data_IF_358662364760
#
_entry.id   IF_358662364760
#
_cell.length_a   1.000
_cell.length_b   1.000
_cell.length_c   1.000
_cell.angle_alpha   90.00
_cell.angle_beta   90.00
_cell.angle_gamma   90.00
#
_symmetry.space_group_name_H-M   'P 1'
#
loop_
_entity.id
_entity.type
_entity.pdbx_description
1 polymer ?
#
# COMPACT_ATOMS: atom_id res chain seq x y z
N UNK A 1 -68.72 -21.94 -31.64
CA UNK A 1 -67.85 -20.81 -30.95
C UNK A 1 -66.41 -20.97 -31.28
N UNK A 2 -65.73 -20.28 -31.92
CA UNK A 2 -64.25 -20.46 -32.33
C UNK A 2 -63.37 -19.96 -31.25
N UNK A 3 -62.69 -20.99 -30.61
CA UNK A 3 -61.29 -20.02 -30.15
C UNK A 3 -60.17 -20.21 -30.85
N UNK A 4 -59.68 -18.77 -30.67
CA UNK A 4 -58.63 -17.90 -31.21
C UNK A 4 -57.53 -18.25 -29.59
N UNK A 5 -56.62 -19.43 -30.29
CA UNK A 5 -55.37 -19.05 -29.87
C UNK A 5 -54.34 -18.20 -29.85
N UNK A 6 -54.15 -16.93 -28.67
CA UNK A 6 -53.03 -16.24 -28.97
C UNK A 6 -51.62 -17.01 -28.57
N UNK A 7 -50.35 -17.27 -29.44
CA UNK A 7 -49.47 -17.59 -29.60
C UNK A 7 -48.78 -16.24 -29.04
N UNK A 8 -48.07 -16.31 -27.71
CA UNK A 8 -47.06 -15.10 -27.10
C UNK A 8 -45.82 -15.62 -27.49
N UNK A 9 -45.56 -15.21 -28.67
CA UNK A 9 -44.10 -14.83 -29.03
C UNK A 9 -42.75 -14.40 -28.03
N UNK A 10 -42.54 -14.82 -26.95
CA UNK A 10 -41.32 -14.47 -26.09
C UNK A 10 -39.81 -14.47 -27.21
N UNK A 11 -39.83 -13.33 -27.55
CA UNK A 11 -38.68 -13.11 -28.08
C UNK A 11 -37.21 -13.03 -26.60
N UNK A 12 -36.85 -14.37 -26.55
CA UNK A 12 -35.32 -14.30 -25.99
C UNK A 12 -34.42 -13.28 -26.56
N UNK A 13 -34.69 -11.69 -25.97
CA UNK A 13 -33.62 -10.92 -26.04
C UNK A 13 -32.70 -11.49 -25.12
N UNK A 14 -31.24 -12.73 -26.32
CA UNK A 14 -30.09 -12.73 -25.29
C UNK A 14 -29.18 -11.30 -25.16
N UNK A 15 -29.22 -11.12 -23.76
CA UNK A 15 -28.39 -9.98 -23.30
C UNK A 15 -26.99 -10.56 -23.52
N UNK A 16 -26.31 -10.57 -25.31
CA UNK A 16 -25.08 -10.59 -24.55
C UNK A 16 -24.29 -9.47 -23.11
N UNK A 17 -23.78 -10.30 -22.80
CA UNK A 17 -22.82 -9.58 -21.88
C UNK A 17 -21.72 -9.10 -23.02
N UNK A 18 -22.20 -7.74 -23.33
CA UNK A 18 -20.20 -7.28 -23.91
C UNK A 18 -19.88 -7.17 -22.73
N UNK A 19 -18.69 -7.84 -22.29
CA UNK A 19 -16.86 -7.53 -22.02
C UNK A 19 -16.51 -6.26 -22.45
N UNK A 20 -16.71 -5.46 -21.64
CA UNK A 20 -15.98 -4.35 -21.89
C UNK A 20 -14.20 -4.74 -22.43
N UNK A 21 -14.26 -4.37 -23.68
CA UNK A 21 -12.71 -4.70 -23.78
C UNK A 21 -11.81 -3.85 -23.07
N UNK A 22 -10.37 -4.50 -22.76
CA UNK A 22 -9.75 -3.77 -21.67
C UNK A 22 -8.93 -2.55 -22.64
N UNK A 23 -9.46 -1.30 -21.88
CA UNK A 23 -9.17 0.25 -22.50
C UNK A 23 -7.30 -0.37 -22.92
N UNK A 24 -7.55 0.40 -24.24
CA UNK A 24 -6.53 0.25 -24.96
C UNK A 24 -4.98 0.99 -24.44
N UNK A 25 -3.78 0.03 -24.40
CA UNK A 25 -3.04 0.06 -23.50
C UNK A 25 -1.50 -0.41 -24.50
N UNK A 26 -0.44 -0.19 -23.97
CA UNK A 26 1.18 -0.34 -24.36
C UNK A 26 2.25 -0.66 -22.95
N UNK A 27 2.59 -1.39 -22.95
CA UNK A 27 3.93 -2.32 -21.84
C UNK A 27 5.25 -2.60 -22.78
N UNK A 28 6.06 -1.63 -22.10
CA UNK A 28 7.55 -2.15 -23.11
C UNK A 28 8.87 -1.56 -22.46
N UNK A 29 9.90 -2.15 -22.45
CA UNK A 29 11.00 -1.65 -21.71
C UNK A 29 11.88 -0.82 -22.50
N UNK A 30 12.72 0.11 -22.38
CA UNK A 30 13.67 1.23 -22.88
C UNK A 30 14.68 0.56 -22.96
N UNK A 31 15.14 0.63 -23.84
CA UNK A 31 17.05 0.06 -24.13
C UNK A 31 17.81 0.59 -22.88
N UNK A 32 17.36 2.10 -21.92
CA UNK A 32 18.00 2.07 -20.39
C UNK A 32 17.38 1.51 -19.15
N UNK A 33 16.31 0.31 -19.48
CA UNK A 33 15.48 -0.33 -18.73
C UNK A 33 14.52 0.04 -18.29
N UNK A 34 14.31 1.68 -18.71
CA UNK A 34 12.62 2.05 -17.80
C UNK A 34 11.97 1.11 -18.32
N UNK A 35 11.14 0.52 -17.51
CA UNK A 35 9.71 -0.21 -17.65
C UNK A 35 9.02 0.81 -17.98
N UNK A 36 8.14 1.10 -18.92
CA UNK A 36 6.59 1.59 -19.29
C UNK A 36 5.17 1.35 -19.68
N UNK A 37 4.72 1.88 -19.04
CA UNK A 37 3.16 1.49 -19.11
C UNK A 37 2.11 2.73 -19.39
N UNK A 38 1.63 2.25 -20.83
CA UNK A 38 0.53 3.79 -21.21
C UNK A 38 -1.07 3.18 -21.53
N UNK A 39 -2.23 3.80 -20.98
CA UNK A 39 -3.15 2.86 -20.97
C UNK A 39 -4.33 4.47 -20.99
N UNK A 40 -4.88 4.09 -22.21
CA UNK A 40 -5.81 4.97 -22.79
C UNK A 40 -7.13 4.84 -21.83
N UNK A 41 -7.77 6.41 -21.44
CA UNK A 41 -9.33 6.25 -20.66
C UNK A 41 -9.77 7.73 -21.01
N UNK A 42 -10.69 7.63 -21.41
CA UNK A 42 -10.93 9.06 -22.49
C UNK A 42 -12.45 9.67 -21.93
N UNK A 43 -12.55 8.77 -20.81
CA UNK A 43 -14.39 9.13 -20.01
C UNK A 43 -14.00 10.28 -19.00
N UNK A 44 -12.95 10.45 -18.42
CA UNK A 44 -12.66 11.69 -17.95
C UNK A 44 -11.68 12.36 -18.78
N UNK A 45 -11.38 13.75 -18.70
CA UNK A 45 -10.58 14.41 -19.21
C UNK A 45 -9.11 14.72 -18.60
N UNK A 46 -8.64 13.88 -17.42
CA UNK A 46 -7.79 13.75 -17.13
C UNK A 46 -6.20 12.90 -16.97
N UNK A 47 -5.22 13.09 -16.87
CA UNK A 47 -4.07 12.37 -16.89
C UNK A 47 -3.57 11.96 -15.77
N UNK A 48 -3.10 10.78 -15.31
CA UNK A 48 -2.44 10.78 -14.34
C UNK A 48 -0.93 9.76 -14.80
N UNK A 49 0.28 10.45 -14.23
CA UNK A 49 1.25 10.12 -14.52
C UNK A 49 2.28 9.48 -13.48
N UNK A 50 2.41 8.45 -13.07
CA UNK A 50 3.27 7.98 -12.23
C UNK A 50 4.42 7.48 -12.70
N UNK A 51 5.39 7.85 -11.45
CA UNK A 51 6.86 7.04 -11.83
C UNK A 51 7.34 6.74 -10.28
N UNK A 52 7.44 5.29 -10.25
CA UNK A 52 8.43 4.86 -9.69
C UNK A 52 9.49 4.79 -9.57
N UNK A 53 10.14 4.79 -8.17
CA UNK A 53 11.78 4.16 -8.09
C UNK A 53 12.00 3.27 -6.93
N UNK A 54 12.43 1.98 -7.53
CA UNK A 54 12.32 0.56 -6.56
C UNK A 54 13.69 1.05 -5.38
N UNK A 55 12.84 2.00 -4.65
CA UNK A 55 13.81 2.18 -3.22
C UNK A 55 12.88 2.65 -2.19
N UNK A 56 13.11 2.27 -1.18
CA UNK A 56 12.42 3.24 0.18
C UNK A 56 13.79 1.73 1.57
N UNK A 57 13.03 2.26 2.56
CA UNK A 57 13.37 2.09 3.89
C UNK A 57 14.59 0.46 3.99
N UNK A 58 14.00 0.23 3.54
CA UNK A 58 15.05 -1.30 3.54
C UNK A 58 16.16 -1.36 2.57
N UNK A 59 16.31 -0.32 2.03
CA UNK A 59 17.92 -0.05 1.35
C UNK A 59 18.70 1.35 1.47
N UNK A 60 18.02 1.58 3.10
CA UNK A 60 18.89 2.64 4.12
C UNK A 60 19.38 1.31 5.16
N UNK A 61 20.29 1.57 5.81
CA UNK A 61 20.99 0.98 6.87
C UNK A 61 21.04 2.06 8.12
N UNK A 62 21.92 1.87 9.42
CA UNK A 62 21.99 2.52 10.56
C UNK A 62 22.02 3.96 10.47
N UNK A 63 23.09 4.31 9.49
CA UNK A 63 23.82 5.61 9.08
C UNK A 63 23.18 6.39 7.61
N UNK A 64 22.31 5.92 6.98
CA UNK A 64 21.83 6.69 5.64
C UNK A 64 20.01 6.45 6.37
N UNK A 65 19.38 5.84 7.13
CA UNK A 65 17.77 5.97 7.40
C UNK A 65 17.07 7.37 7.65
N UNK A 66 16.44 7.56 6.65
CA UNK A 66 15.74 8.90 6.68
C UNK A 66 15.85 9.55 5.16
N UNK A 67 16.88 8.77 4.62
CA UNK A 67 17.45 9.87 3.22
C UNK A 67 16.60 9.40 2.35
N UNK A 68 16.12 8.62 1.89
CA UNK A 68 14.85 8.29 1.16
C UNK A 68 13.57 9.65 0.98
N UNK A 69 13.37 9.29 2.12
CA UNK A 69 12.16 10.51 3.21
C UNK A 69 12.61 11.45 2.74
N UNK A 70 13.38 11.72 2.66
CA UNK A 70 14.10 13.47 2.76
C UNK A 70 14.27 13.76 1.35
N UNK A 71 14.58 12.39 0.68
CA UNK A 71 14.71 12.66 -1.03
C UNK A 71 13.12 12.79 -1.27
N UNK A 72 12.60 12.05 -1.22
CA UNK A 72 11.06 12.74 -1.41
C UNK A 72 10.64 14.02 -1.49
N UNK A 73 10.82 14.48 -0.19
CA UNK A 73 10.65 16.03 0.29
C UNK A 73 11.64 16.79 -0.48
N UNK A 74 12.91 16.95 -1.10
CA UNK A 74 13.46 17.68 -1.84
C UNK A 74 13.35 17.32 -3.68
N UNK A 75 12.52 16.50 -3.94
CA UNK A 75 12.23 16.22 -5.22
C UNK A 75 10.94 16.96 -5.27
N UNK A 76 10.01 16.18 -4.54
CA UNK A 76 8.53 16.96 -4.50
C UNK A 76 8.46 19.01 -4.56
N UNK A 77 8.92 19.20 -3.09
CA UNK A 77 9.28 20.54 -2.87
C UNK A 77 10.44 21.35 -3.00
N UNK A 78 11.63 20.65 -3.72
CA UNK A 78 12.89 21.49 -3.94
C UNK A 78 12.58 22.09 -5.11
N UNK A 79 13.76 23.11 -5.46
CA UNK A 79 13.93 23.45 -6.93
C UNK A 79 14.78 22.70 -7.64
N UNK A 80 14.27 22.78 -9.05
CA UNK A 80 15.29 22.38 -10.12
C UNK A 80 16.41 23.54 -10.64
N UNK A 81 17.34 22.96 -11.63
CA UNK A 81 18.83 23.31 -11.81
C UNK A 81 18.16 24.36 -12.95
N UNK A 82 16.21 24.23 -13.63
CA UNK A 82 15.65 25.39 -14.27
C UNK A 82 15.06 26.43 -14.12
N UNK A 83 14.06 25.58 -12.98
CA UNK A 83 13.02 26.46 -12.11
C UNK A 83 13.15 26.44 -10.55
N UNK A 84 12.85 27.55 -10.38
CA UNK A 84 12.88 28.33 -8.67
C UNK A 84 11.75 27.54 -8.31
N UNK A 85 11.34 27.14 -7.08
CA UNK A 85 10.06 26.31 -6.39
C UNK A 85 8.89 27.15 -6.69
N UNK A 86 9.49 28.82 -6.64
CA UNK A 86 8.05 29.25 -6.57
C UNK A 86 7.26 29.53 -8.26
N UNK A 87 8.44 29.43 -9.46
CA UNK A 87 7.67 29.13 -10.49
C UNK A 87 7.18 27.79 -11.00
N UNK A 88 7.95 26.93 -10.50
CA UNK A 88 6.79 25.42 -10.61
C UNK A 88 5.68 25.32 -9.68
N UNK A 89 5.48 26.08 -8.30
CA UNK A 89 4.40 26.04 -8.08
C UNK A 89 3.55 26.84 -8.54
N UNK A 90 3.50 27.84 -9.36
CA UNK A 90 3.33 28.56 -10.01
C UNK A 90 2.61 28.49 -11.36
N UNK A 91 3.43 27.45 -12.03
CA UNK A 91 3.10 26.69 -13.48
C UNK A 91 2.39 25.50 -12.92
N UNK A 92 2.03 24.56 -11.81
CA UNK A 92 1.87 23.81 -11.11
C UNK A 92 0.14 24.20 -11.13
N UNK A 93 0.00 25.60 -10.53
CA UNK A 93 -1.53 26.08 -10.17
C UNK A 93 -1.97 26.13 -11.65
N UNK A 94 -1.34 26.93 -12.53
CA UNK A 94 -1.68 27.36 -13.65
C UNK A 94 -2.26 26.70 -14.55
N UNK A 95 -1.94 25.32 -14.35
CA UNK A 95 -2.43 23.76 -15.07
C UNK A 95 -3.23 23.08 -14.29
N UNK A 96 -3.58 23.36 -13.54
CA UNK A 96 -4.34 22.99 -12.42
C UNK A 96 -3.50 20.93 -12.19
N UNK A 97 -2.38 20.78 -11.84
CA UNK A 97 -1.59 19.97 -11.74
C UNK A 97 -1.89 19.90 -10.41
N UNK A 98 -1.56 18.09 -9.64
CA UNK A 98 -1.44 17.97 -8.48
C UNK A 98 -0.44 17.09 -8.53
N UNK A 99 0.71 17.33 -7.76
CA UNK A 99 1.83 16.47 -7.50
C UNK A 99 2.29 16.25 -6.12
N UNK A 100 2.32 14.88 -6.03
CA UNK A 100 2.41 14.24 -4.90
C UNK A 100 3.71 13.37 -4.66
N UNK A 101 3.72 12.74 -3.34
CA UNK A 101 5.00 12.01 -3.30
C UNK A 101 4.16 10.80 -2.06
N UNK A 102 4.90 9.50 -2.22
CA UNK A 102 4.93 8.39 -1.27
C UNK A 102 6.21 7.84 -0.96
N UNK A 103 6.92 7.40 -0.05
CA UNK A 103 7.78 7.00 0.72
C UNK A 103 7.15 5.64 0.81
N UNK A 104 7.63 4.09 0.98
CA UNK A 104 7.63 2.91 1.62
C UNK A 104 8.85 2.37 1.81
N UNK A 105 8.61 0.85 2.82
CA UNK A 105 10.02 0.49 2.65
C UNK A 105 10.63 -0.33 1.43
N UNK A 106 9.69 -0.38 0.49
CA UNK A 106 9.83 -0.74 -0.86
C UNK A 106 10.28 0.23 -2.29
N UNK A 107 9.74 1.01 -2.21
CA UNK A 107 8.99 1.85 -3.33
C UNK A 107 9.04 3.36 -3.29
N UNK A 108 9.64 4.35 -3.58
CA UNK A 108 9.29 5.62 -3.89
C UNK A 108 8.47 6.31 -4.71
N UNK A 109 7.13 6.28 -5.05
CA UNK A 109 6.47 7.18 -6.11
C UNK A 109 6.16 8.59 -6.24
N UNK A 110 6.18 9.13 -7.46
CA UNK A 110 5.51 10.65 -7.40
C UNK A 110 4.80 10.67 -8.38
N UNK A 111 3.24 11.09 -8.14
CA UNK A 111 2.20 10.77 -9.08
C UNK A 111 1.99 12.46 -9.29
N UNK A 112 1.43 12.46 -10.35
CA UNK A 112 1.23 13.60 -10.97
C UNK A 112 0.01 13.76 -11.86
N UNK A 113 -1.41 14.34 -11.00
CA UNK A 113 -3.09 14.61 -11.99
C UNK A 113 -3.12 15.65 -12.52
N UNK A 114 -3.32 15.79 -13.65
CA UNK A 114 -3.76 16.90 -14.61
C UNK A 114 -4.87 17.20 -15.50
N UNK A 115 -5.08 17.90 -16.23
CA UNK A 115 -6.25 18.09 -17.33
C UNK A 115 -5.12 17.44 -18.34
N UNK A 116 -5.93 16.51 -19.13
CA UNK A 116 -5.62 16.22 -20.65
C UNK A 116 -4.74 17.12 -21.59
N UNK A 117 -4.99 18.02 -21.64
CA UNK A 117 -4.79 19.05 -22.92
C UNK A 117 -3.18 19.79 -22.12
N UNK A 118 -3.18 18.99 -20.67
CA UNK A 118 -1.59 19.90 -20.07
C UNK A 118 -1.00 18.95 -19.70
N UNK A 119 -1.02 17.40 -20.42
CA UNK A 119 -0.13 16.21 -20.50
C UNK A 119 0.99 16.49 -20.21
N UNK A 120 1.66 17.46 -21.66
CA UNK A 120 3.26 17.23 -21.88
C UNK A 120 4.12 18.15 -20.75
N UNK A 121 3.04 19.02 -20.56
CA UNK A 121 3.84 19.95 -19.02
C UNK A 121 3.75 18.94 -17.80
N UNK A 122 3.14 18.15 -17.46
CA UNK A 122 3.11 17.00 -16.33
C UNK A 122 4.37 16.47 -16.95
N UNK A 123 4.26 15.82 -17.61
CA UNK A 123 5.48 15.06 -17.97
C UNK A 123 6.71 15.71 -18.43
N UNK A 124 7.16 16.80 -18.38
CA UNK A 124 8.22 17.45 -18.54
C UNK A 124 8.82 18.03 -16.97
N UNK A 125 7.59 18.67 -16.36
CA UNK A 125 7.65 19.04 -15.00
C UNK A 125 8.15 17.71 -14.23
N UNK A 126 7.95 16.81 -14.10
CA UNK A 126 8.27 15.23 -13.89
C UNK A 126 9.64 14.66 -14.16
N UNK A 127 9.72 15.02 -14.97
CA UNK A 127 11.39 14.66 -15.72
C UNK A 127 12.05 15.13 -15.03
N UNK A 128 12.03 16.85 -15.17
CA UNK A 128 12.56 17.44 -14.93
C UNK A 128 12.98 17.91 -13.43
N UNK A 129 11.90 17.95 -12.27
CA UNK A 129 12.26 16.89 -10.88
C UNK A 129 12.65 16.07 -10.59
N UNK A 130 12.80 14.79 -11.00
CA UNK A 130 13.03 13.37 -11.14
C UNK A 130 14.91 13.46 -11.31
N UNK A 131 14.92 14.13 -12.45
CA UNK A 131 16.23 13.97 -13.20
C UNK A 131 17.25 15.37 -13.23
N UNK A 132 16.51 16.39 -12.75
CA UNK A 132 17.44 17.96 -12.77
C UNK A 132 16.77 18.10 -11.40
N UNK A 133 17.25 17.90 -10.13
CA UNK A 133 16.87 17.84 -9.18
C UNK A 133 18.46 19.13 -8.66
N UNK A 134 17.66 20.20 -7.99
CA UNK A 134 18.96 21.00 -7.55
C UNK A 134 18.76 21.07 -6.23
N UNK A 135 20.16 20.27 -5.21
CA UNK A 135 20.12 20.56 -3.68
C UNK A 135 20.69 21.55 -3.59
N UNK A 136 20.15 22.54 -2.67
CA UNK A 136 20.40 23.88 -1.95
C UNK A 136 20.69 23.82 -0.57
N UNK A 137 21.69 24.20 0.34
CA UNK A 137 21.95 23.99 1.66
C UNK A 137 20.32 24.24 2.54
N UNK A 138 19.80 25.45 1.76
CA UNK A 138 19.05 26.14 2.84
C UNK A 138 17.54 25.31 2.21
N UNK A 139 17.37 24.92 1.39
CA UNK A 139 16.26 23.58 0.74
C UNK A 139 16.22 22.48 1.76
N UNK A 140 17.08 21.87 1.96
CA UNK A 140 17.59 20.93 2.75
C UNK A 140 17.67 20.85 4.24
N UNK A 141 18.10 21.95 4.82
CA UNK A 141 17.67 22.76 6.02
C UNK A 141 16.31 22.74 6.42
N UNK A 142 15.60 23.32 5.66
CA UNK A 142 14.24 23.42 5.40
C UNK A 142 13.29 22.11 5.78
N UNK A 143 13.66 21.22 5.01
CA UNK A 143 12.45 19.98 4.80
C UNK A 143 13.52 19.36 5.90
N UNK A 144 14.69 19.13 6.39
CA UNK A 144 14.72 18.42 7.45
C UNK A 144 13.66 18.95 8.77
N UNK A 145 13.71 20.58 8.74
CA UNK A 145 12.78 20.44 9.87
C UNK A 145 11.54 20.27 9.67
N UNK A 146 11.07 20.41 8.45
CA UNK A 146 9.30 19.84 8.21
C UNK A 146 9.39 17.93 9.26
N UNK A 147 10.79 17.38 8.49
CA UNK A 147 10.74 15.93 8.67
C UNK A 147 10.46 15.92 10.43
N UNK A 148 11.15 17.08 10.75
CA UNK A 148 11.46 16.51 12.48
C UNK A 148 10.01 17.11 12.78
N UNK A 149 8.63 17.84 12.29
CA UNK A 149 7.83 18.11 12.88
C UNK A 149 7.03 16.91 12.60
N UNK A 150 7.02 16.33 11.62
CA UNK A 150 6.29 14.95 11.41
C UNK A 150 6.76 13.87 11.77
N UNK A 151 8.10 13.53 12.53
CA UNK A 151 8.91 12.34 13.40
C UNK A 151 7.84 12.84 14.74
N UNK A 152 8.08 13.62 14.97
CA UNK A 152 7.08 14.47 16.20
C UNK A 152 5.69 13.53 16.35
N UNK A 153 4.72 14.25 15.30
CA UNK A 153 3.45 14.22 15.00
C UNK A 153 3.56 12.41 15.32
N UNK A 154 4.35 11.52 14.84
CA UNK A 154 4.12 9.79 14.61
C UNK A 154 4.40 9.86 15.60
N UNK A 155 5.23 10.28 16.55
CA UNK A 155 5.89 9.51 18.17
C UNK A 155 4.54 10.13 19.34
N UNK A 156 3.45 10.96 18.67
CA UNK A 156 2.76 11.32 19.62
C UNK A 156 1.19 10.51 19.30
N UNK A 157 1.20 10.12 17.77
CA UNK A 157 0.10 9.34 17.27
C UNK A 157 0.05 7.90 17.42
N UNK A 158 -0.65 7.57 18.84
CA UNK A 158 -0.47 6.27 19.37
C UNK A 158 -1.02 5.16 18.34
N UNK A 159 -1.57 5.24 17.07
CA UNK A 159 -2.02 4.15 16.12
C UNK A 159 -0.32 4.03 15.36
N UNK A 160 0.17 5.11 15.03
CA UNK A 160 1.48 5.49 14.07
C UNK A 160 2.77 4.80 15.14
N UNK A 161 2.62 5.18 16.30
CA UNK A 161 3.68 4.50 16.98
C UNK A 161 3.54 3.06 17.46
N UNK A 162 2.29 2.60 17.32
CA UNK A 162 2.11 1.21 17.60
C UNK A 162 2.43 0.54 16.28
N UNK A 163 1.79 1.11 15.05
CA UNK A 163 1.93 0.48 13.80
C UNK A 163 4.10 0.32 13.44
N UNK A 164 4.09 1.60 13.71
CA UNK A 164 6.31 1.42 13.63
C UNK A 164 6.46 0.46 14.31
N UNK A 165 6.14 0.28 15.76
CA UNK A 165 6.85 -0.82 16.96
C UNK A 165 6.58 -2.32 16.24
N UNK A 166 5.44 -2.09 16.15
CA UNK A 166 5.06 -3.38 15.50
C UNK A 166 5.94 -4.24 14.41
N UNK A 167 5.79 -2.84 13.34
CA UNK A 167 6.84 -3.56 12.26
C UNK A 167 8.34 -3.56 12.62
N UNK A 168 8.66 -3.02 13.05
CA UNK A 168 10.34 -3.00 13.97
C UNK A 168 10.69 -4.29 14.74
N UNK A 169 9.47 -4.79 15.49
CA UNK A 169 10.22 -5.81 15.95
C UNK A 169 10.12 -7.16 15.70
N UNK A 170 8.48 -7.19 14.62
CA UNK A 170 8.37 -8.68 13.53
C UNK A 170 9.63 -8.41 12.51
N UNK A 171 10.09 -7.37 12.10
CA UNK A 171 10.98 -7.78 11.10
C UNK A 171 12.82 -7.15 11.79
N UNK A 172 12.46 -7.69 13.28
CA UNK A 172 13.85 -7.59 14.25
C UNK A 172 15.21 -8.48 12.88
N UNK A 173 16.02 -7.56 12.69
CA UNK A 173 17.08 -8.20 12.24
C UNK A 173 17.20 -8.35 10.50
N UNK A 174 16.09 -7.90 9.97
CA UNK A 174 16.01 -7.83 8.17
C UNK A 174 15.63 -5.95 8.24
N UNK A 175 16.34 -5.46 6.99
CA UNK A 175 15.97 -4.16 6.30
C UNK A 175 15.06 -3.68 6.81
N UNK A 176 13.35 -4.75 6.73
CA UNK A 176 12.52 -3.84 7.26
C UNK A 176 11.82 -3.37 8.87
N UNK A 177 13.08 -3.49 9.63
CA UNK A 177 13.38 -2.88 10.73
C UNK A 177 13.48 -1.59 10.89
N UNK A 178 14.09 -0.99 9.74
CA UNK A 178 13.89 0.54 9.67
C UNK A 178 12.95 1.04 9.22
N UNK A 179 12.55 2.49 10.23
CA UNK A 179 11.52 3.15 9.65
C UNK A 179 11.31 3.91 8.17
N UNK A 180 10.01 4.20 7.93
CA UNK A 180 10.03 4.76 6.56
C UNK A 180 10.52 6.30 7.22
N UNK A 181 9.94 6.67 8.08
CA UNK A 181 9.92 8.63 8.27
C UNK A 181 11.76 8.84 8.50
N UNK A 182 12.21 7.65 8.97
CA UNK A 182 13.73 7.67 9.20
C UNK A 182 14.10 8.24 10.62
N UNK A 183 15.35 8.56 11.24
CA UNK A 183 16.07 8.57 12.44
C UNK A 183 16.28 9.80 12.59
N UNK A 184 16.08 11.08 13.19
CA UNK A 184 16.42 11.72 13.43
C UNK A 184 17.70 12.65 13.56
N UNK A 185 18.47 11.81 14.65
CA UNK A 185 19.63 11.94 14.36
C UNK A 185 20.73 11.56 13.45
N UNK A 186 20.42 10.83 12.41
CA UNK A 186 20.99 10.55 10.90
C UNK A 186 20.51 11.55 9.94
N UNK A 187 18.93 12.16 9.89
CA UNK A 187 18.59 12.74 9.09
C UNK A 187 19.15 14.09 9.65
N UNK A 188 19.32 14.82 10.58
CA UNK A 188 20.32 15.89 11.31
C UNK A 188 21.48 15.86 10.87
N UNK A 189 22.50 15.08 10.02
CA UNK A 189 23.67 14.89 9.54
C UNK A 189 24.04 14.67 8.77
N UNK A 190 22.75 14.54 7.85
CA UNK A 190 22.72 13.76 6.40
C UNK A 190 23.55 15.27 5.65
N UNK A 191 24.38 15.15 4.97
CA UNK A 191 25.10 16.45 3.56
C UNK A 191 24.30 15.81 2.67
N UNK A 192 24.82 17.07 1.94
CA UNK A 192 24.19 17.11 0.24
C UNK A 192 24.56 16.20 -0.69
N UNK A 193 26.43 15.48 -0.19
CA UNK A 193 27.17 14.74 -0.87
C UNK A 193 26.53 13.34 -0.31
N UNK A 194 26.35 13.33 0.74
CA UNK A 194 25.83 11.42 1.01
C UNK A 194 24.46 11.34 0.16
N UNK A 195 23.25 12.69 0.52
CA UNK A 195 22.12 12.40 -0.71
C UNK A 195 22.21 12.64 -1.79
N UNK A 196 22.76 13.30 -2.90
CA UNK A 196 23.30 13.27 -4.03
C UNK A 196 23.97 11.78 -4.34
N UNK A 197 24.66 11.29 -3.46
CA UNK A 197 25.36 9.85 -3.67
C UNK A 197 24.58 8.97 -3.09
N UNK A 198 23.41 8.75 -2.95
CA UNK A 198 22.13 7.96 -2.35
C UNK A 198 21.26 8.28 -3.82
N UNK A 199 21.13 9.49 -4.42
CA UNK A 199 20.26 9.76 -4.96
C UNK A 199 20.66 9.13 -6.71
N UNK A 200 22.21 9.44 -6.78
CA UNK A 200 22.92 9.19 -8.23
C UNK A 200 22.77 7.11 -7.94
N UNK A 201 22.75 6.63 -6.85
CA UNK A 201 22.58 5.00 -6.87
C UNK A 201 21.16 4.53 -7.08
N UNK A 202 20.23 4.82 -6.64
CA UNK A 202 18.91 4.59 -7.01
C UNK A 202 18.35 4.91 -7.98
N UNK A 203 18.60 6.75 -8.24
CA UNK A 203 17.68 6.94 -9.75
C UNK A 203 18.06 6.64 -10.56
N UNK A 204 18.68 5.84 -11.33
CA UNK A 204 18.63 4.84 -12.34
C UNK A 204 17.37 4.20 -13.15
N UNK A 205 17.27 4.42 -14.65
CA UNK A 205 16.17 4.30 -15.14
C UNK A 205 16.11 2.89 -14.97
N UNK A 206 16.86 1.68 -14.96
CA UNK A 206 16.36 0.36 -14.76
C UNK A 206 16.11 0.17 -13.50
N UNK A 207 16.25 0.70 -12.84
CA UNK A 207 15.59 0.86 -11.60
C UNK A 207 13.91 1.29 -11.06
N UNK A 208 13.97 2.18 -12.26
CA UNK A 208 12.51 2.86 -12.58
C UNK A 208 11.11 2.30 -13.51
N UNK A 209 10.05 2.78 -13.25
CA UNK A 209 9.16 2.80 -14.00
C UNK A 209 8.41 3.94 -13.96
N UNK A 210 7.75 3.85 -15.36
CA UNK A 210 6.58 4.66 -15.75
C UNK A 210 4.96 4.50 -16.43
N UNK A 211 4.35 5.04 -15.53
CA UNK A 211 2.82 4.59 -15.79
C UNK A 211 2.43 6.03 -16.08
N UNK A 212 1.35 5.96 -17.40
CA UNK A 212 0.67 7.23 -18.00
C UNK A 212 -0.61 6.43 -18.13
N UNK A 213 -1.78 6.83 -17.53
CA UNK A 213 -2.96 6.63 -17.31
C UNK A 213 -4.00 7.54 -17.65
N UNK A 214 -4.74 7.91 -18.42
CA UNK A 214 -6.01 8.82 -18.68
C UNK A 214 -6.14 8.84 -20.31
N UNK A 215 -6.91 10.33 -20.91
CA UNK A 215 -7.34 10.69 -21.90
C UNK A 215 -6.18 11.26 -22.96
N UNK A 216 -5.50 10.26 -23.67
CA UNK A 216 -3.99 10.55 -24.24
C UNK A 216 -4.12 9.69 -25.17
N UNK A 217 -3.05 10.11 -26.62
CA UNK A 217 -2.99 9.30 -27.53
C UNK A 217 -2.19 8.46 -27.32
N UNK A 218 -1.85 6.97 -27.42
CA UNK A 218 -1.34 6.05 -27.28
C UNK A 218 0.34 6.39 -27.96
N UNK A 219 0.27 7.29 -28.93
CA UNK A 219 1.21 6.87 -30.37
C UNK A 219 2.53 8.16 -29.46
N UNK A 220 1.27 9.09 -29.43
CA UNK A 220 1.96 10.69 -29.02
C UNK A 220 2.70 10.33 -27.67
N UNK A 221 2.02 9.82 -26.53
CA UNK A 221 2.96 9.67 -25.72
C UNK A 221 3.93 8.61 -25.49
N UNK A 222 3.67 7.81 -26.11
CA UNK A 222 4.88 6.99 -26.58
C UNK A 222 6.11 7.47 -27.05
N UNK A 223 5.78 8.12 -28.32
CA UNK A 223 7.13 9.00 -29.14
C UNK A 223 7.56 9.80 -27.85
N UNK A 224 6.80 10.31 -27.14
CA UNK A 224 7.51 11.85 -26.03
C UNK A 224 8.04 11.00 -25.29
N UNK A 225 8.20 10.03 -24.33
CA UNK A 225 8.45 9.02 -23.63
C UNK A 225 9.75 8.97 -24.04
N UNK A 226 10.18 8.05 -25.71
CA UNK A 226 11.17 8.14 -25.88
C UNK A 226 12.05 8.87 -26.75
N UNK A 227 11.55 10.03 -26.85
CA UNK A 227 12.54 11.07 -26.78
C UNK A 227 12.94 11.99 -25.45
N UNK A 228 11.89 11.77 -24.47
CA UNK A 228 12.24 12.24 -23.56
C UNK A 228 13.04 11.73 -22.29
N UNK A 229 13.05 10.15 -22.38
CA UNK A 229 13.91 8.99 -21.28
C UNK A 229 14.95 8.32 -21.90
N UNK A 230 14.77 8.31 -22.89
CA UNK A 230 14.88 7.39 -24.62
C UNK A 230 16.89 7.73 -24.43
N UNK A 231 17.13 8.97 -24.23
CA UNK A 231 18.70 9.19 -24.62
C UNK A 231 18.91 9.46 -22.85
N UNK A 232 18.31 9.72 -21.96
CA UNK A 232 18.75 9.52 -20.16
C UNK A 232 19.25 8.61 -20.05
N UNK A 233 20.74 8.65 -19.44
CA UNK A 233 21.52 7.48 -18.61
C UNK A 233 22.25 6.98 -19.94
N UNK A 234 22.55 7.03 -21.32
CA UNK A 234 23.42 6.42 -22.59
C UNK A 234 24.78 7.05 -22.22
N UNK A 235 24.80 7.57 -21.33
CA UNK A 235 26.12 8.98 -21.40
C UNK A 235 27.26 8.24 -19.78
N UNK A 236 26.49 7.21 -19.01
CA UNK A 236 27.22 6.46 -18.32
C UNK A 236 26.88 4.78 -18.29
N UNK A 237 27.75 3.98 -18.48
CA UNK A 237 28.12 2.47 -18.39
C UNK A 237 26.76 2.17 -17.49
N UNK A 238 25.49 1.33 -18.40
CA UNK A 238 24.56 0.74 -18.05
C UNK A 238 24.88 -0.10 -16.80
N UNK A 239 24.21 0.86 -15.81
CA UNK A 239 24.31 0.27 -14.11
C UNK A 239 24.01 -0.82 -14.32
N UNK A 240 24.70 -1.92 -14.05
CA UNK A 240 24.35 -3.43 -13.92
C UNK A 240 23.09 -3.26 -12.58
N UNK A 241 22.17 -4.59 -12.50
CA UNK A 241 21.23 -4.19 -12.16
C UNK A 241 21.49 -4.45 -10.49
N UNK A 242 20.95 -3.19 -9.46
CA UNK A 242 21.40 -3.31 -8.02
C UNK A 242 20.98 -4.72 -7.52
N UNK A 243 22.24 -5.11 -7.11
CA UNK A 243 22.89 -6.39 -6.69
C UNK A 243 21.68 -5.63 -4.54
N UNK A 244 20.92 -6.70 -5.13
CA UNK A 244 20.11 -6.63 -2.94
C UNK A 244 20.47 -8.02 -3.03
N UNK A 245 20.77 -7.87 -1.43
CA UNK A 245 20.50 -8.37 -0.64
C UNK A 245 19.18 -9.38 -0.56
N UNK A 246 18.09 -9.64 -1.10
CA UNK A 246 17.01 -10.31 -0.98
C UNK A 246 16.48 -11.36 -0.50
N UNK A 247 16.99 -11.31 0.72
CA UNK A 247 16.47 -12.37 1.95
C UNK A 247 15.41 -12.21 2.44
N UNK A 248 14.36 -13.03 2.47
CA UNK A 248 13.18 -13.46 3.18
C UNK A 248 13.69 -13.03 4.59
N UNK A 249 12.46 -12.03 5.58
CA UNK A 249 12.71 -11.72 6.54
C UNK A 249 12.21 -13.17 7.47
N UNK A 250 13.39 -13.08 8.52
CA UNK A 250 13.68 -14.41 9.58
C UNK A 250 11.99 -14.45 10.00
N UNK A 251 11.80 -15.81 10.40
CA UNK A 251 10.59 -15.89 11.28
C UNK A 251 10.71 -15.62 12.90
N UNK A 252 9.41 -15.20 12.66
CA UNK A 252 9.51 -14.80 14.40
C UNK A 252 9.45 -16.40 15.27
N UNK A 253 10.68 -16.17 16.54
CA UNK A 253 10.81 -16.97 17.03
C UNK A 253 9.64 -17.31 18.63
N UNK A 254 9.26 -16.13 18.76
CA UNK A 254 8.69 -15.94 20.05
C UNK A 254 7.31 -14.67 19.83
N UNK A 255 6.69 -15.05 20.83
CA UNK A 255 5.85 -14.01 21.23
C UNK A 255 6.52 -12.68 21.87
N UNK A 256 6.93 -11.32 21.47
CA UNK A 256 7.14 -10.19 21.42
C UNK A 256 6.14 -8.90 22.15
N UNK A 257 6.24 -8.67 23.14
CA UNK A 257 5.39 -8.06 23.64
C UNK A 257 6.28 -6.54 24.20
N UNK A 258 5.40 -5.23 23.68
CA UNK A 258 6.59 -3.94 23.77
C UNK A 258 5.17 -3.20 24.80
N UNK A 259 5.73 -2.37 25.35
CA UNK A 259 4.89 -1.34 26.03
C UNK A 259 5.11 -0.17 25.68
N UNK A 260 4.38 1.20 25.13
CA UNK A 260 4.86 2.71 25.73
C UNK A 260 3.90 3.44 26.27
N UNK A 261 4.35 4.33 26.84
CA UNK A 261 3.28 5.22 27.53
C UNK A 261 3.03 6.90 26.57
N UNK A 262 2.04 7.25 26.65
CA UNK A 262 1.23 8.68 25.86
C UNK A 262 0.68 9.24 26.56
N UNK A 263 0.40 10.30 26.41
CA UNK A 263 -0.57 11.42 27.41
C UNK A 263 -1.83 10.80 26.26
N UNK A 264 -2.58 10.19 26.58
CA UNK A 264 -4.18 9.28 25.89
C UNK A 264 -4.92 8.84 27.20
N UNK A 265 -6.17 8.39 26.85
CA UNK A 265 -6.98 8.03 27.70
C UNK A 265 -7.82 6.49 27.76
N UNK A 266 -7.25 6.30 26.83
CA UNK A 266 -7.08 4.65 26.44
C UNK A 266 -6.20 3.84 25.99
N UNK A 267 -6.14 2.48 26.27
CA UNK A 267 -4.87 1.70 26.09
C UNK A 267 -5.35 1.51 24.11
N UNK A 268 -4.18 1.60 23.07
CA UNK A 268 -4.01 1.28 21.82
C UNK A 268 -3.25 0.30 21.76
N UNK A 269 -3.94 -0.70 20.77
CA UNK A 269 -3.11 -2.26 21.15
C UNK A 269 -3.02 -2.55 19.77
N UNK A 270 -2.16 -3.19 19.36
CA UNK A 270 -1.63 -3.96 17.88
C UNK A 270 -1.07 -5.14 18.31
N UNK A 271 -1.73 -5.90 17.42
CA UNK A 271 -1.40 -7.42 17.74
C UNK A 271 -1.16 -7.55 15.88
N UNK A 272 0.15 -7.90 16.04
CA UNK A 272 0.96 -7.98 14.20
C UNK A 272 1.20 -9.52 14.06
N UNK A 273 0.97 -9.72 12.93
CA UNK A 273 1.35 -11.38 12.63
C UNK A 273 2.38 -11.22 11.37
N UNK A 274 3.42 -11.85 11.32
CA UNK A 274 3.92 -12.39 10.06
C UNK A 274 2.95 -12.83 8.73
N UNK A 275 3.31 -12.55 7.13
CA UNK A 275 2.34 -12.43 6.51
C UNK A 275 2.78 -12.56 5.27
N UNK A 276 2.91 -13.58 4.39
CA UNK A 276 3.36 -13.53 3.21
C UNK A 276 4.11 -12.56 2.53
N UNK A 277 5.22 -13.21 1.61
CA UNK A 277 5.58 -11.32 1.16
C UNK A 277 4.91 -11.57 -0.41
N UNK A 278 5.01 -10.06 -1.65
CA UNK A 278 4.26 -10.06 -1.79
C UNK A 278 4.23 -10.98 -3.75
N UNK A 279 3.30 -11.26 -4.13
CA UNK A 279 3.18 -12.55 -5.14
C UNK A 279 3.01 -13.86 -4.32
N UNK A 280 2.95 -13.61 -3.37
CA UNK A 280 2.99 -15.37 -3.04
C UNK A 280 1.35 -15.56 -2.83
N UNK A 281 1.11 -17.27 -3.47
CA UNK A 281 -0.33 -17.58 -3.94
C UNK A 281 -1.07 -17.43 -2.35
N UNK A 282 -0.69 -17.80 -1.28
CA UNK A 282 -1.58 -17.01 0.24
C UNK A 282 -1.57 -15.55 0.30
N UNK A 283 -1.44 -14.68 -0.37
CA UNK A 283 -1.89 -13.35 -0.43
C UNK A 283 -3.51 -13.06 -0.49
N UNK A 284 -4.26 -13.26 -1.34
CA UNK A 284 -5.39 -13.44 -1.54
C UNK A 284 -6.52 -14.02 -0.38
N UNK A 285 -5.59 -15.34 -0.01
CA UNK A 285 -6.47 -15.63 1.18
C UNK A 285 -6.07 -14.50 2.28
N UNK A 286 -5.40 -13.77 2.50
CA UNK A 286 -5.44 -13.01 3.55
C UNK A 286 -6.06 -11.95 3.22
N UNK A 287 -6.00 -11.09 2.17
CA UNK A 287 -6.85 -9.90 1.39
C UNK A 287 -8.66 -10.71 1.66
N UNK A 288 -8.86 -11.53 1.52
CA UNK A 288 -10.42 -11.77 1.73
C UNK A 288 -10.41 -12.21 3.35
N UNK A 289 -9.74 -12.74 4.10
CA UNK A 289 -9.35 -12.87 5.23
C UNK A 289 -9.50 -11.59 6.30
N UNK A 290 -8.67 -10.35 5.56
CA UNK A 290 -9.02 -8.95 6.45
C UNK A 290 -10.22 -8.18 5.82
N UNK A 291 -10.84 -8.50 5.09
CA UNK A 291 -12.03 -7.70 4.33
C UNK A 291 -13.56 -8.72 5.35
N UNK A 292 -13.26 -10.21 5.85
CA UNK A 292 -14.20 -10.88 6.79
C UNK A 292 -13.53 -10.38 7.88
N UNK A 293 -12.66 -10.49 8.57
CA UNK A 293 -11.89 -10.17 9.91
C UNK A 293 -12.27 -8.91 10.42
N UNK A 294 -12.16 -7.44 9.58
CA UNK A 294 -11.86 -6.32 10.04
C UNK A 294 -12.70 -5.25 9.35
N UNK A 295 -12.46 -5.68 7.91
CA UNK A 295 -13.45 -4.36 6.73
C UNK A 295 -14.52 -4.34 6.33
N UNK A 296 -15.34 -5.94 6.58
CA UNK A 296 -16.64 -6.21 5.62
C UNK A 296 -17.62 -5.73 6.74
N UNK A 297 -18.95 -5.55 6.27
CA UNK A 297 -20.09 -5.37 6.84
C UNK A 297 -20.46 -5.52 8.16
N UNK A 298 -20.03 -6.76 8.44
CA UNK A 298 -20.56 -7.40 9.93
C UNK A 298 -18.97 -8.26 10.33
N UNK A 299 -18.19 -7.55 10.65
CA UNK A 299 -16.81 -8.11 10.55
C UNK A 299 -16.62 -9.25 12.19
N UNK A 300 -15.96 -10.10 11.70
CA UNK A 300 -15.98 -11.30 12.69
C UNK A 300 -14.99 -10.63 14.25
N UNK A 301 -14.37 -10.18 14.04
CA UNK A 301 -13.58 -9.58 15.32
C UNK A 301 -14.29 -8.75 16.55
N UNK A 302 -15.60 -7.86 15.26
CA UNK A 302 -16.34 -7.13 16.56
C UNK A 302 -17.55 -8.19 16.96
N UNK A 303 -17.84 -9.26 16.41
CA UNK A 303 -18.45 -10.10 17.35
C UNK A 303 -17.92 -10.62 18.27
N UNK A 304 -16.81 -11.43 17.79
CA UNK A 304 -16.16 -11.98 18.66
C UNK A 304 -14.99 -10.91 20.07
N UNK A 305 -15.23 -9.56 19.84
CA UNK A 305 -14.51 -9.21 21.27
C UNK A 305 -15.97 -8.30 21.84
N UNK A 306 -17.33 -8.96 21.39
CA UNK A 306 -18.48 -8.44 22.34
C UNK A 306 -18.86 -9.48 23.44
N UNK A 307 -18.99 -9.25 24.55
CA UNK A 307 -19.50 -10.41 25.53
C UNK A 307 -20.54 -9.76 26.44
N UNK A 308 -21.62 -10.26 26.09
CA UNK A 308 -23.12 -9.90 27.24
C UNK A 308 -23.42 -8.71 26.47
N UNK A 309 -23.80 -8.80 25.22
CA UNK A 309 -23.79 -7.33 24.70
C UNK A 309 -23.07 -6.45 24.57
N UNK A 310 -21.77 -6.27 25.50
CA UNK A 310 -20.97 -4.91 25.78
C UNK A 310 -19.71 -5.47 24.86
N UNK A 311 -18.96 -4.36 24.29
CA UNK A 311 -17.75 -4.57 23.12
C UNK A 311 -16.58 -4.56 24.46
N UNK A 312 -15.74 -5.46 24.51
CA UNK A 312 -14.31 -5.25 24.88
C UNK A 312 -13.83 -4.45 24.53
N UNK A 313 -13.63 -4.08 23.28
CA UNK A 313 -12.66 -3.43 22.92
C UNK A 313 -13.54 -2.60 21.14
N UNK A 314 -12.70 -1.34 21.03
CA UNK A 314 -13.36 -0.62 19.98
C UNK A 314 -12.78 -0.10 19.20
N UNK A 315 -12.69 0.38 18.03
CA UNK A 315 -11.61 1.10 16.57
C UNK A 315 -11.25 -0.14 16.34
N UNK A 316 -11.80 -1.13 16.07
CA UNK A 316 -11.45 -2.53 15.79
C UNK A 316 -10.89 -2.57 13.98
N UNK A 317 -9.77 -2.51 13.65
CA UNK A 317 -9.40 -2.51 12.07
C UNK A 317 -8.49 -3.74 11.81
N UNK A 318 -8.59 -3.95 10.70
CA UNK A 318 -7.49 -5.02 10.36
C UNK A 318 -6.52 -3.90 9.18
N UNK A 319 -5.11 -4.37 9.06
CA UNK A 319 -4.77 -3.90 7.53
C UNK A 319 -3.66 -5.27 7.60
N UNK A 320 -3.34 -5.29 6.05
CA UNK A 320 -2.16 -6.40 6.00
C UNK A 320 -1.67 -5.33 4.76
N UNK A 321 -0.17 -5.50 5.27
CA UNK A 321 0.85 -4.63 4.65
C UNK A 321 1.67 -6.00 3.91
N UNK A 322 1.85 -5.35 2.69
CA UNK A 322 2.37 -6.18 1.24
C UNK A 322 3.22 -5.63 1.58
N UNK A 323 4.98 -6.65 1.19
CA UNK A 323 6.04 -5.72 0.91
C UNK A 323 6.57 -7.26 0.20
N UNK A 324 8.30 -6.98 -0.26
CA UNK A 324 8.67 -7.62 -1.40
C UNK A 324 9.20 -9.01 -0.37
N UNK A 325 9.73 -8.89 0.18
CA UNK A 325 10.28 -9.78 1.35
C UNK A 325 9.77 -10.50 2.50
N UNK A 326 8.77 -9.74 2.63
CA UNK A 326 7.11 -10.36 3.62
C UNK A 326 6.79 -9.69 3.66
N UNK A 327 5.31 -9.67 4.58
CA UNK A 327 4.51 -8.62 5.28
C UNK A 327 4.20 -9.07 6.64
N UNK A 328 2.74 -8.03 7.03
CA UNK A 328 2.45 -7.63 7.96
C UNK A 328 1.02 -8.05 8.16
N UNK A 329 0.19 -8.68 8.95
CA UNK A 329 -0.97 -8.39 9.69
C UNK A 329 -1.36 -7.91 10.49
N UNK A 330 -1.99 -6.69 10.68
CA UNK A 330 -1.82 -6.01 12.00
C UNK A 330 -3.71 -5.83 12.19
N UNK A 331 -3.63 -6.41 13.76
CA UNK A 331 -5.34 -5.85 14.10
C UNK A 331 -4.95 -4.79 15.25
N UNK A 332 -5.87 -3.79 14.90
CA UNK A 332 -5.47 -2.69 15.85
C UNK A 332 -6.83 -2.70 16.90
N UNK A 333 -6.70 -1.77 18.23
CA UNK A 333 -8.08 -1.89 18.53
C UNK A 333 -7.47 -1.38 19.85
N UNK A 334 -8.71 -0.60 20.04
CA UNK A 334 -8.49 0.37 21.53
C UNK A 334 -9.60 -0.14 22.51
N UNK A 335 -9.23 0.08 23.66
CA UNK A 335 -10.30 -0.46 25.17
C UNK A 335 -9.62 0.32 26.28
N UNK A 336 -10.25 0.28 27.57
CA UNK A 336 -9.88 0.47 28.55
C UNK A 336 -8.54 -0.34 29.32
N UNK A 337 -7.31 0.41 29.86
CA UNK A 337 -6.43 -0.35 29.95
C UNK A 337 -6.28 -1.72 30.68
N UNK A 338 -7.11 -1.78 31.96
CA UNK A 338 -7.70 -2.91 32.50
C UNK A 338 -7.72 -3.93 31.97
N UNK A 339 -8.87 -3.83 30.51
CA UNK A 339 -8.99 -4.78 29.56
C UNK A 339 -7.92 -5.07 28.94
N UNK A 340 -7.12 -5.44 28.92
CA UNK A 340 -5.62 -5.24 27.76
C UNK A 340 -5.58 -6.69 27.89
N UNK A 341 -5.68 -7.51 28.77
CA UNK A 341 -5.15 -8.88 28.88
C UNK A 341 -6.20 -10.08 29.16
N UNK A 342 -7.75 -9.46 29.25
CA UNK A 342 -8.80 -10.08 28.32
C UNK A 342 -8.91 -9.84 27.10
N UNK A 343 -8.75 -8.59 26.46
CA UNK A 343 -9.07 -8.73 25.17
C UNK A 343 -7.92 -9.76 24.31
N UNK A 344 -6.40 -9.42 25.09
CA UNK A 344 -5.67 -10.54 24.31
C UNK A 344 -6.03 -11.96 24.34
N UNK A 345 -6.56 -12.38 25.43
CA UNK A 345 -7.14 -13.78 25.44
C UNK A 345 -7.79 -14.31 24.31
N UNK A 346 -9.31 -13.65 24.74
CA UNK A 346 -10.43 -13.75 23.59
C UNK A 346 -9.70 -13.63 22.01
N UNK A 347 -8.89 -12.56 21.99
CA UNK A 347 -8.93 -12.88 20.16
C UNK A 347 -8.21 -13.49 20.17
N UNK A 348 -6.42 -13.94 20.83
CA UNK A 348 -6.22 -15.42 20.93
C UNK A 348 -6.73 -16.76 20.56
N UNK A 349 -8.12 -16.64 21.18
CA UNK A 349 -8.28 -17.85 21.06
C UNK A 349 -9.34 -17.88 20.33
N UNK A 350 -10.29 -16.71 19.79
CA UNK A 350 -11.04 -17.05 18.56
C UNK A 350 -10.00 -17.09 16.97
N UNK A 351 -9.13 -16.55 16.89
CA UNK A 351 -8.32 -16.63 15.77
C UNK A 351 -7.69 -17.97 15.80
N UNK A 352 -7.62 -18.71 17.03
CA UNK A 352 -7.45 -20.34 17.08
C UNK A 352 -8.64 -21.18 16.43
N UNK A 353 -9.66 -20.22 16.62
CA UNK A 353 -11.25 -21.04 15.27
C UNK A 353 -10.95 -20.75 14.34
N UNK A 354 -10.27 -20.01 13.24
CA UNK A 354 -10.24 -19.80 12.09
C UNK A 354 -10.38 -20.77 11.05
N UNK A 355 -8.91 -21.70 11.90
CA UNK A 355 -8.64 -23.14 10.78
C UNK A 355 -9.61 -23.89 10.93
N UNK A 356 -10.60 -24.26 11.40
CA UNK A 356 -11.83 -24.81 11.39
C UNK A 356 -13.30 -23.63 11.19
N UNK A 357 -12.90 -22.99 10.94
CA UNK A 357 -14.09 -21.77 10.29
C UNK A 357 -14.76 -22.42 8.83
N UNK A 358 -16.31 -22.61 9.36
CA UNK A 358 -16.88 -22.55 7.85
C UNK A 358 -16.83 -21.55 7.55
N UNK A 359 -16.08 -20.82 6.62
CA UNK A 359 -16.79 -19.46 5.71
C UNK A 359 -17.72 -19.46 4.78
N UNK A 360 -18.20 -20.18 4.22
CA UNK A 360 -19.17 -20.62 3.33
C UNK A 360 -20.99 -21.17 4.01
N UNK A 361 -21.06 -21.19 5.05
CA UNK A 361 -22.14 -21.67 6.34
C UNK A 361 -21.63 -20.75 7.81
N UNK A 362 -22.99 -20.49 8.17
CA UNK A 362 -22.85 -20.49 9.52
C UNK A 362 -23.29 -21.53 10.64
N UNK A 363 -22.53 -21.86 11.42
CA UNK A 363 -22.90 -22.74 11.97
C UNK A 363 -22.41 -22.13 13.78
N UNK A 364 -22.67 -20.64 13.45
CA UNK A 364 -22.02 -19.90 14.52
C UNK A 364 -22.52 -20.44 15.92
N UNK A 365 -21.34 -21.25 16.66
CA UNK A 365 -22.05 -21.48 18.16
C UNK A 365 -22.59 -20.51 19.65
N UNK A 366 -22.73 -19.11 19.02
CA UNK A 366 -23.23 -18.30 19.95
C UNK A 366 -24.66 -17.62 19.63
N UNK A 367 -25.31 -19.01 19.57
CA UNK A 367 -26.71 -18.86 20.26
C UNK A 367 -28.01 -17.81 20.06
N UNK A 368 -27.59 -16.97 18.54
CA UNK A 368 -29.28 -16.03 18.82
C UNK A 368 -29.00 -16.41 16.64
N UNK A 369 -30.29 -16.56 16.77
CA UNK A 369 -31.50 -16.83 15.25
C UNK A 369 -30.15 -15.49 14.26
N UNK A 370 -30.11 -16.34 13.18
CA UNK A 370 -28.81 -15.34 12.31
C UNK A 370 -29.49 -15.52 10.96
N UNK A 371 -29.40 -14.07 10.37
CA UNK A 371 -29.30 -14.43 8.89
C UNK A 371 -28.23 -15.60 8.48
N UNK A 372 -28.51 -16.62 7.53
CA UNK A 372 -26.70 -17.21 6.96
C UNK A 372 -26.07 -16.27 6.12
N UNK A 373 -24.94 -16.22 7.14
CA UNK A 373 -24.21 -14.76 5.91
C UNK A 373 -23.20 -15.95 5.10
N UNK A 374 -22.71 -16.28 4.10
CA UNK A 374 -21.83 -16.80 3.33
C UNK A 374 -20.74 -15.76 3.47
N UNK A 375 -19.99 -15.40 4.60
CA UNK A 375 -18.67 -14.81 4.38
C UNK A 375 -17.92 -14.94 3.56
N UNK A 376 -17.77 -15.81 2.76
CA UNK A 376 -16.80 -16.05 1.71
C UNK A 376 -17.41 -15.37 0.31
N UNK A 377 -18.30 -15.52 0.09
CA UNK A 377 -18.95 -15.01 -1.38
C UNK A 377 -19.59 -13.79 -1.14
N UNK A 378 -19.69 -12.83 0.21
CA UNK A 378 -20.03 -11.67 0.62
C UNK A 378 -18.46 -11.27 0.64
N UNK A 379 -17.59 -11.71 1.00
CA UNK A 379 -16.07 -11.32 1.01
C UNK A 379 -15.54 -10.96 -0.24
N UNK A 380 -15.63 -12.05 -1.08
CA UNK A 380 -15.31 -12.37 -2.52
C UNK A 380 -16.13 -10.89 -3.08
N UNK A 381 -17.13 -10.70 -3.06
CA UNK A 381 -17.71 -9.82 -3.93
C UNK A 381 -17.41 -8.11 -3.29
N UNK A 382 -17.09 -8.43 -2.06
CA UNK A 382 -16.38 -6.90 -1.78
C UNK A 382 -14.72 -6.39 -2.02
N UNK A 383 -14.37 -8.14 -2.51
CA UNK A 383 -13.01 -8.04 -2.77
C UNK A 383 -12.70 -7.24 -4.40
N UNK A 384 -13.63 -8.38 -4.65
CA UNK A 384 -14.42 -7.19 -6.36
C UNK A 384 -14.27 -5.80 -6.72
N UNK A 385 -15.34 -5.78 -5.83
CA UNK A 385 -16.03 -4.59 -6.23
C UNK A 385 -14.99 -3.52 -5.63
N UNK A 386 -14.15 -3.29 -4.62
CA UNK A 386 -13.08 -2.30 -3.99
C UNK A 386 -11.54 -2.75 -4.85
N UNK A 387 -11.22 -3.61 -5.46
CA UNK A 387 -10.89 -3.60 -6.95
C UNK A 387 -11.07 -2.92 -7.76
N UNK A 388 -12.31 -3.36 -8.46
CA UNK A 388 -12.53 -2.35 -9.68
C UNK A 388 -12.57 -1.02 -9.20
N UNK A 389 -13.13 -0.57 -8.26
CA UNK A 389 -13.32 0.97 -7.56
C UNK A 389 -11.99 1.79 -8.12
N UNK A 390 -10.93 0.42 -7.12
CA UNK A 390 -9.45 1.25 -7.21
C UNK A 390 -9.02 1.48 -8.64
N UNK A 391 -9.11 0.66 -9.08
CA UNK A 391 -8.69 0.84 -10.77
C UNK A 391 -9.97 1.77 -11.81
N UNK A 392 -10.83 2.02 -10.95
CA UNK A 392 -11.69 3.43 -11.53
C UNK A 392 -10.89 4.63 -11.36
N UNK A 393 -10.38 4.58 -10.49
CA UNK A 393 -9.43 6.18 -10.10
C UNK A 393 -8.07 6.02 -11.15
N UNK A 394 -8.02 6.71 -12.06
CA UNK A 394 -7.14 6.75 -13.39
C UNK A 394 -6.14 6.42 -12.39
N UNK A 395 -5.30 7.46 -11.24
CA UNK A 395 -3.94 7.85 -10.09
C UNK A 395 -3.76 6.18 -10.06
N UNK A 396 -4.66 5.43 -8.86
CA UNK A 396 -4.70 4.49 -8.40
C UNK A 396 -4.70 3.28 -9.48
N UNK A 397 -4.69 3.78 -10.89
CA UNK A 397 -4.58 1.80 -11.44
C UNK A 397 -3.22 2.49 -12.27
N UNK A 398 -2.46 3.51 -12.48
CA UNK A 398 -1.06 4.08 -13.15
C UNK A 398 -0.35 3.73 -11.44
N UNK A 399 -1.02 3.90 -10.41
CA UNK A 399 0.25 3.52 -9.57
C UNK A 399 0.60 1.74 -9.49
N UNK A 400 -0.82 1.44 -9.73
CA UNK A 400 -0.65 -0.21 -9.22
C UNK A 400 0.06 -0.94 -10.29
N UNK A 401 -0.13 -0.53 -11.94
CA UNK A 401 0.67 -0.36 -13.20
C UNK A 401 2.16 -0.24 -12.79
N UNK A 402 2.28 0.73 -12.59
CA UNK A 402 3.99 1.28 -11.66
C UNK A 402 4.49 0.08 -10.99
N UNK A 403 3.86 -0.05 -10.05
CA UNK A 403 4.34 -0.88 -9.12
C UNK A 403 4.60 -2.46 -9.64
N UNK A 404 3.69 -2.77 -10.09
CA UNK A 404 3.43 -4.28 -10.55
C UNK A 404 4.41 -4.36 -11.57
N UNK A 405 4.50 -3.51 -12.60
CA UNK A 405 5.76 -3.89 -13.63
C UNK A 405 7.21 -3.25 -12.85
N UNK A 406 7.39 -2.82 -11.91
CA UNK A 406 8.75 -2.94 -10.93
C UNK A 406 8.66 -3.66 -10.34
N UNK A 407 8.18 -4.40 -9.80
CA UNK A 407 8.29 -5.90 -8.63
C UNK A 407 7.90 -6.89 -9.11
N UNK A 408 7.11 -6.77 -9.85
CA UNK A 408 6.77 -7.97 -10.65
C UNK A 408 6.44 -8.14 -11.95
N UNK A 409 7.05 -8.58 -12.82
CA UNK A 409 6.84 -9.86 -13.58
C UNK A 409 5.78 -10.04 -13.87
N UNK A 410 4.35 -10.01 -13.04
CA UNK A 410 3.18 -10.53 -12.56
C UNK A 410 1.75 -10.20 -13.79
N UNK A 411 2.17 -8.81 -14.24
CA UNK A 411 1.03 -8.31 -14.89
C UNK A 411 1.58 -9.03 -16.56
N UNK A 412 2.92 -8.99 -16.56
CA UNK A 412 3.49 -9.64 -18.10
C UNK A 412 3.29 -11.01 -17.71
N UNK A 413 3.05 -11.98 -16.94
CA UNK A 413 3.03 -13.67 -16.28
C UNK A 413 1.01 -13.29 -16.52
N UNK A 414 0.50 -12.72 -16.13
CA UNK A 414 -1.07 -12.47 -16.26
C UNK A 414 -1.47 -12.28 -18.17
N UNK A 415 -1.32 -11.44 -18.46
CA UNK A 415 -1.07 -11.13 -20.24
C UNK A 415 -0.36 -12.63 -20.64
N UNK A 416 0.82 -13.23 -20.39
CA UNK A 416 1.40 -14.28 -21.10
C UNK A 416 0.73 -15.75 -20.66
N UNK A 417 -0.56 -16.07 -20.12
CA UNK A 417 -1.83 -16.41 -19.57
C UNK A 417 -0.77 -17.47 -18.26
N UNK A 418 0.73 -17.26 -17.73
CA UNK A 418 0.95 -17.67 -16.70
C UNK A 418 0.54 -17.76 -15.53
N UNK A 419 -0.10 -16.73 -15.28
CA UNK A 419 -1.17 -16.19 -14.04
C UNK A 419 -2.48 -15.71 -14.52
N UNK A 420 -3.09 -16.76 -13.76
CA UNK A 420 -5.00 -16.37 -13.58
C UNK A 420 -4.76 -15.09 -13.12
N UNK A 421 -5.71 -14.37 -13.97
CA UNK A 421 -6.16 -12.81 -13.88
C UNK A 421 -6.92 -12.70 -12.40
N UNK A 422 -6.64 -11.89 -11.33
CA UNK A 422 -6.79 -11.34 -10.03
C UNK A 422 -8.24 -11.16 -9.97
N UNK A 423 -8.97 -11.62 -10.30
CA UNK A 423 -10.51 -11.64 -10.55
C UNK A 423 -11.39 -13.04 -10.85
N UNK A 424 -10.76 -13.70 -11.25
CA UNK A 424 -10.60 -15.35 -11.27
C UNK A 424 -9.95 -15.82 -10.40
N UNK A 425 -8.92 -15.53 -9.83
CA UNK A 425 -8.25 -16.06 -8.70
C UNK A 425 -9.41 -16.02 -7.74
N UNK A 426 -9.77 -15.15 -7.74
CA UNK A 426 -11.04 -14.66 -6.11
C UNK A 426 -12.17 -15.51 -6.20
N UNK A 427 -12.82 -15.53 -7.70
CA UNK A 427 -14.11 -17.06 -7.78
C UNK A 427 -13.26 -18.49 -7.38
N UNK A 428 -12.31 -18.19 -7.69
CA UNK A 428 -11.67 -20.31 -7.21
C UNK A 428 -11.57 -20.06 -5.89
N UNK A 429 -11.36 -19.24 -5.50
CA UNK A 429 -10.63 -19.47 -3.72
C UNK A 429 -11.85 -20.04 -2.87
N UNK A 430 -11.55 -21.22 -2.33
CA UNK A 430 -12.51 -21.63 -1.10
C UNK A 430 -12.21 -21.77 0.63
N UNK A 431 -13.00 -21.90 1.31
CA UNK A 431 -13.18 -21.85 2.46
C UNK A 431 -11.91 -23.10 2.49
N UNK A 432 -11.59 -23.77 1.96
CA UNK A 432 -10.39 -24.57 2.60
C UNK A 432 -8.82 -23.71 2.37
N UNK A 433 -8.78 -22.99 1.26
CA UNK A 433 -8.27 -22.01 1.51
C UNK A 433 -7.53 -21.03 2.18
N UNK A 434 -8.94 -20.41 2.54
CA UNK A 434 -8.94 -19.74 4.01
C UNK A 434 -8.73 -20.38 5.26
N UNK A 435 -9.11 -21.80 5.33
CA UNK A 435 -8.50 -22.20 6.54
C UNK A 435 -6.95 -22.17 6.92
N UNK A 436 -6.47 -22.42 5.51
CA UNK A 436 -5.32 -23.14 5.53
C UNK A 436 -4.33 -21.63 5.50
N UNK A 437 -4.61 -20.60 5.08
CA UNK A 437 -4.19 -19.63 4.95
C UNK A 437 -4.24 -19.13 6.35
N UNK A 438 -5.33 -18.84 7.43
CA UNK A 438 -5.68 -18.52 8.05
C UNK A 438 -4.65 -19.95 9.38
N UNK A 439 -4.64 -20.77 9.25
CA UNK A 439 -3.89 -21.60 10.30
C UNK A 439 -2.24 -21.39 10.34
N UNK A 440 -2.06 -21.27 9.13
CA UNK A 440 -0.59 -20.44 8.32
C UNK A 440 0.02 -19.16 9.07
N UNK A 441 -0.88 -18.28 9.06
CA UNK A 441 -0.27 -16.81 9.83
C UNK A 441 -1.29 -16.18 10.69
N UNK A 442 -2.35 -16.80 11.35
CA UNK A 442 -3.25 -16.42 12.08
C UNK A 442 -3.38 -17.58 12.92
N UNK A 443 -2.76 -18.44 13.32
CA UNK A 443 -2.43 -19.33 14.35
C UNK A 443 -3.02 -18.94 16.08
N UNK A 444 -2.81 -17.56 16.12
CA UNK A 444 -2.06 -17.21 17.70
C UNK A 444 -0.75 -17.33 18.46
N UNK A 445 0.00 -18.65 18.07
CA UNK A 445 0.99 -18.77 18.74
C UNK A 445 2.52 -18.08 18.57
N UNK A 446 2.71 -17.16 17.74
CA UNK A 446 3.41 -16.29 17.89
C UNK A 446 3.05 -14.95 16.93
N UNK A 447 3.39 -13.65 17.91
CA UNK A 447 3.48 -12.46 17.35
C UNK A 447 3.56 -11.46 18.29
N UNK A 448 3.56 -10.21 17.66
CA UNK A 448 3.97 -9.10 18.11
C UNK A 448 2.94 -8.45 18.28
N UNK A 449 2.76 -8.17 19.85
CA UNK A 449 1.68 -7.22 20.78
C UNK A 449 2.03 -5.76 21.03
N UNK A 450 1.93 -4.79 20.79
CA UNK A 450 2.25 -3.30 20.52
C UNK A 450 0.83 -2.99 21.62
N UNK A 451 1.75 -2.30 22.84
CA UNK A 451 0.50 -1.48 23.73
C UNK A 451 1.01 -0.30 24.33
N UNK A 452 0.39 0.86 23.48
CA UNK A 452 0.57 2.07 24.03
C UNK A 452 -0.61 2.17 25.16
N UNK A 453 -0.46 3.08 25.92
CA UNK A 453 -0.99 2.70 27.82
C UNK A 453 -0.92 4.40 28.24
N UNK A 454 -2.38 4.46 28.87
CA UNK A 454 -1.98 6.20 29.33
C UNK A 454 -0.98 6.44 30.82
N UNK A 455 -0.03 7.64 30.29
CA UNK A 455 0.87 7.93 31.30
C UNK A 455 -0.33 8.13 32.71
N UNK A 456 0.85 7.22 33.36
CA UNK A 456 0.24 7.15 34.72
C UNK A 456 0.32 8.46 35.77
N UNK A 457 1.37 9.48 35.52
CA UNK A 457 1.84 10.70 36.30
C UNK A 457 0.66 11.87 36.37
N UNK A 458 -0.15 12.11 34.79
CA UNK A 458 -1.25 13.00 34.79
C UNK A 458 -2.74 12.06 35.71
N UNK A 459 -2.55 10.90 36.11
CA UNK A 459 -4.29 10.45 35.84
C UNK A 459 -4.41 11.05 37.97
N UNK A 460 -3.16 11.39 38.80
CA UNK A 460 -3.51 11.72 39.70
C UNK A 460 -3.68 13.30 40.04
N UNK A 461 -4.02 13.83 39.19
CA UNK A 461 -3.97 15.58 39.19
C UNK A 461 -5.76 15.75 38.89
N UNK A 462 -6.20 15.30 39.06
CA UNK A 462 -7.97 15.45 38.37
C UNK A 462 -8.78 14.70 39.63
N UNK A 463 -8.35 14.20 41.04
CA UNK A 463 -8.84 14.32 42.19
C UNK A 463 -8.16 15.46 43.10
N UNK A 464 -9.00 16.70 43.20
CA UNK A 464 -9.27 17.84 43.91
C UNK A 464 -10.51 18.57 43.49
#
# INVERSE_FOLDING_TARGET
>A
VKTIGIIIFISLLAVGTVWAEDPPSKHYILNNGLSVYIQKRDHIPLVNIVFAVNVGSKDEDQNTNGIVHLLEHLILLGPTQFQTVDEINLEMRRHGAQFNAHTSHDLMTFELSLPAQYWEFGFNILKEKLFHLKLVQPQVDKEKEIIFEELSQHQEDPYALATYLAVEHLFKGHPYQQPVYGVRSVIEKATIEEIETFYKKYFVLSNCALAVVGDVDLAVVDNKIRQGFGHLGEIEESAAPLERDSKPAPPLKKTVKVERYLDINKAHVIFAFEAPPLGHPDQLGLDIINLILGKGINPLLSRALTRMGKPLAHNLQTRYIMMEYGGAFLIYTTMEPKKVNQVRMELIKFLKTLWNFNYSKEDYPLGQQSEVTDYLEAAKSQVKFSHQQFLESGINAALSYARNILFYKLHQDEIDGKREPYMVRVDKTTSADLRNTASRYLSGEKYVMVTILPDKKKGKKVKK
#
